data_IF_386384789864
#
_entry.id   IF_386384789864
#
_cell.length_a   1.000
_cell.length_b   1.000
_cell.length_c   1.000
_cell.angle_alpha   90.00
_cell.angle_beta   90.00
_cell.angle_gamma   90.00
#
_symmetry.space_group_name_H-M   'P 1'
#
loop_
_entity.id
_entity.type
_entity.pdbx_description
1 polymer ?
#
# COMPACT_ATOMS: atom_id res chain seq x y z
N UNK A 1 -10.97 9.57 10.80
CA UNK A 1 -10.61 9.48 9.88
C UNK A 1 -11.05 8.72 8.96
N UNK A 2 -10.93 8.75 7.53
CA UNK A 2 -11.32 7.69 6.99
C UNK A 2 -10.68 6.62 6.37
N UNK A 3 -9.39 7.58 5.98
CA UNK A 3 -8.30 6.72 5.00
C UNK A 3 -7.24 6.68 5.97
N UNK A 4 -6.55 5.41 5.87
CA UNK A 4 -5.16 5.08 6.60
C UNK A 4 -4.32 4.53 5.16
N UNK A 5 -3.48 5.33 4.66
CA UNK A 5 -2.70 4.61 3.30
C UNK A 5 -1.05 4.30 4.58
N UNK A 6 -0.77 3.10 3.43
CA UNK A 6 0.55 2.59 4.65
C UNK A 6 1.33 1.98 3.33
N UNK A 7 2.41 2.49 3.57
CA UNK A 7 3.64 2.26 2.67
C UNK A 7 5.05 1.96 3.21
N UNK A 8 5.36 0.68 3.08
CA UNK A 8 6.63 0.50 3.28
C UNK A 8 7.81 0.79 2.45
N UNK A 9 9.09 1.20 3.16
CA UNK A 9 9.66 2.18 2.18
C UNK A 9 10.98 1.56 2.77
N UNK A 10 12.35 1.37 1.79
CA UNK A 10 13.38 0.62 2.10
C UNK A 10 14.57 1.31 0.87
N UNK A 11 15.01 2.38 1.09
CA UNK A 11 16.53 2.99 0.57
C UNK A 11 15.38 3.62 -0.43
N UNK A 12 14.81 4.32 -0.21
CA UNK A 12 13.43 4.94 -1.71
C UNK A 12 13.35 6.59 -1.13
N UNK A 13 14.99 6.64 -0.92
CA UNK A 13 15.39 8.08 -0.82
C UNK A 13 14.56 9.11 -1.70
N UNK A 14 14.75 8.91 -3.24
CA UNK A 14 14.36 9.35 -4.21
C UNK A 14 12.80 9.69 -4.73
N UNK A 15 12.39 8.11 -4.35
CA UNK A 15 10.55 8.09 -4.72
C UNK A 15 10.03 8.66 -3.69
N UNK A 16 10.49 9.33 -2.35
CA UNK A 16 9.25 9.49 -1.56
C UNK A 16 8.49 10.82 -1.89
N UNK A 17 9.22 11.27 -2.35
CA UNK A 17 8.69 13.25 -1.76
C UNK A 17 7.95 13.02 -3.57
N UNK A 18 8.16 12.36 -4.52
CA UNK A 18 7.22 12.31 -5.32
C UNK A 18 6.05 11.60 -5.27
N UNK A 19 5.82 10.38 -5.03
CA UNK A 19 4.89 9.53 -4.18
C UNK A 19 3.91 10.12 -3.07
N UNK A 20 4.39 10.96 -2.36
CA UNK A 20 3.50 11.98 -1.15
C UNK A 20 2.70 12.92 -2.05
N UNK A 21 3.33 13.85 -2.97
CA UNK A 21 2.83 14.85 -3.80
C UNK A 21 1.81 14.07 -4.22
N UNK A 22 1.89 12.30 -5.37
CA UNK A 22 0.55 12.21 -5.97
C UNK A 22 -0.44 11.77 -5.15
N UNK A 23 0.08 11.31 -4.02
CA UNK A 23 -1.48 10.63 -3.01
C UNK A 23 -1.80 12.07 -2.48
N UNK A 24 -1.19 13.17 -2.46
CA UNK A 24 -2.12 14.03 -2.18
C UNK A 24 -2.60 14.69 -3.40
N UNK A 25 -2.45 14.91 -4.64
CA UNK A 25 -3.00 15.02 -5.83
C UNK A 25 -4.35 14.44 -6.12
N UNK A 26 -4.40 12.71 -5.84
CA UNK A 26 -5.04 12.13 -5.81
C UNK A 26 -6.62 11.94 -5.06
N UNK A 27 -6.05 12.35 -3.64
CA UNK A 27 -6.66 12.27 -2.30
C UNK A 27 -7.41 13.39 -2.34
N UNK A 28 -7.09 14.44 -3.17
CA UNK A 28 -7.23 15.96 -2.51
C UNK A 28 -8.77 16.09 -3.27
N UNK A 29 -9.04 15.40 -4.46
CA UNK A 29 -10.36 15.28 -5.33
C UNK A 29 -11.41 14.61 -4.45
N UNK A 30 -11.09 13.41 -3.76
CA UNK A 30 -11.94 12.52 -2.89
C UNK A 30 -12.59 13.52 -2.34
N UNK A 31 -12.52 14.33 -1.23
CA UNK A 31 -13.05 14.75 0.09
C UNK A 31 -13.39 14.29 1.09
N UNK A 32 -12.48 12.97 1.45
CA UNK A 32 -12.24 12.17 2.69
C UNK A 32 -11.11 12.93 3.48
N UNK A 33 -11.09 12.29 4.69
CA UNK A 33 -9.82 12.92 5.53
C UNK A 33 -8.87 11.64 5.61
N UNK A 34 -7.64 11.84 5.45
CA UNK A 34 -6.68 10.86 4.88
C UNK A 34 -5.61 11.26 6.24
N UNK A 35 -4.41 10.16 6.66
CA UNK A 35 -3.25 10.24 7.51
C UNK A 35 -2.70 8.94 5.83
N UNK A 36 -1.41 9.15 6.16
CA UNK A 36 -0.19 8.45 5.08
C UNK A 36 0.95 7.61 6.28
N UNK A 37 1.04 6.88 6.20
CA UNK A 37 1.99 5.89 7.18
C UNK A 37 2.96 4.89 6.51
N UNK A 38 4.49 6.04 6.41
CA UNK A 38 5.65 5.79 5.85
C UNK A 38 6.40 4.88 7.00
N UNK A 39 6.68 3.88 6.41
CA UNK A 39 6.94 2.58 7.46
C UNK A 39 8.29 2.30 7.12
N UNK A 40 9.47 3.16 7.46
CA UNK A 40 10.90 2.85 7.15
C UNK A 40 11.55 1.53 7.81
N UNK A 41 11.82 0.33 6.86
CA UNK A 41 12.19 -0.61 7.34
C UNK A 41 13.77 -0.92 7.25
N UNK A 42 14.60 -0.29 8.08
CA UNK A 42 15.53 -0.14 8.51
C UNK A 42 16.63 0.79 7.37
N UNK A 43 16.08 1.78 6.70
CA UNK A 43 17.00 2.06 5.30
C UNK A 43 18.30 2.65 6.15
N UNK A 44 19.33 2.68 4.88
CA UNK A 44 20.62 3.20 5.59
C UNK A 44 21.58 4.27 4.21
N UNK A 45 20.09 4.41 3.81
CA UNK A 45 20.49 5.77 2.75
C UNK A 45 19.52 6.92 3.48
N UNK A 46 19.57 8.20 2.73
CA UNK A 46 18.79 9.24 3.05
C UNK A 46 17.36 9.14 3.10
N UNK A 47 16.42 8.00 3.15
CA UNK A 47 15.21 7.69 2.93
C UNK A 47 14.44 8.22 4.45
N UNK A 48 14.65 7.95 5.80
CA UNK A 48 14.63 7.84 7.06
C UNK A 48 14.60 9.59 7.08
N UNK A 49 16.01 10.38 6.84
CA UNK A 49 15.99 11.93 7.09
C UNK A 49 14.89 11.97 6.15
N UNK A 50 14.84 11.70 4.68
CA UNK A 50 13.62 12.63 4.10
C UNK A 50 12.14 12.61 4.87
N UNK A 51 11.88 11.34 5.27
CA UNK A 51 10.25 10.99 5.92
C UNK A 51 10.53 12.18 7.10
N UNK A 52 11.50 12.38 7.85
CA UNK A 52 10.84 13.44 8.91
C UNK A 52 11.35 14.72 8.15
N UNK A 53 11.59 15.07 7.37
CA UNK A 53 11.44 16.72 6.62
C UNK A 53 10.22 16.60 6.22
N UNK A 54 9.30 15.48 5.53
CA UNK A 54 7.93 15.17 5.21
C UNK A 54 6.86 15.59 6.24
N UNK A 55 7.15 14.98 6.68
CA UNK A 55 6.22 14.45 8.64
C UNK A 55 5.99 16.42 8.94
N UNK A 56 7.13 16.70 9.17
CA UNK A 56 7.61 18.08 9.63
C UNK A 56 6.95 19.47 8.94
N UNK A 57 6.60 18.96 7.23
CA UNK A 57 5.89 19.60 6.62
C UNK A 57 4.18 19.39 6.39
N UNK A 58 3.65 18.31 6.62
CA UNK A 58 2.44 18.06 6.57
C UNK A 58 2.34 17.14 7.64
N UNK A 59 1.22 17.44 8.86
CA UNK A 59 0.80 16.95 9.88
C UNK A 59 -0.07 15.49 9.38
N UNK A 60 -0.50 15.53 8.37
CA UNK A 60 -1.12 14.20 7.85
C UNK A 60 -0.05 12.65 7.64
N UNK A 61 0.96 13.09 7.25
CA UNK A 61 2.11 12.20 7.02
C UNK A 61 2.90 11.26 8.98
N UNK A 62 3.02 10.41 8.73
CA UNK A 62 3.57 9.73 9.72
C UNK A 62 4.49 8.74 9.66
N UNK A 63 6.07 9.22 10.06
CA UNK A 63 7.15 8.16 9.75
C UNK A 63 7.23 6.96 11.11
N UNK A 64 7.01 5.83 10.58
CA UNK A 64 7.25 4.63 11.47
C UNK A 64 9.05 4.25 11.43
N UNK A 65 9.96 3.95 11.51
CA UNK A 65 11.10 3.56 11.81
C UNK A 65 11.32 2.06 12.64
N UNK A 66 11.94 1.13 11.79
CA UNK A 66 11.95 -0.11 11.48
C UNK A 66 13.56 -0.09 12.45
N UNK A 67 13.67 -1.00 13.61
CA UNK A 67 15.38 -1.04 14.19
C UNK A 67 16.24 -1.63 12.89
N UNK A 68 16.24 -2.73 12.18
CA UNK A 68 16.74 -3.29 11.02
C UNK A 68 15.73 -3.64 9.93
N UNK A 69 16.28 -3.85 8.93
CA UNK A 69 15.58 -4.45 7.72
C UNK A 69 14.61 -5.88 8.43
N UNK A 70 13.09 -5.51 8.02
CA UNK A 70 12.46 -7.18 9.01
C UNK A 70 11.48 -7.85 7.53
N UNK A 71 11.78 -6.69 6.62
CA UNK A 71 10.85 -7.52 5.05
C UNK A 71 9.57 -6.70 5.33
N UNK A 72 9.25 -6.27 3.84
CA UNK A 72 7.57 -5.80 3.67
C UNK A 72 7.25 -6.28 4.24
N UNK A 73 6.73 -7.30 4.90
CA UNK A 73 5.24 -7.75 5.47
C UNK A 73 5.27 -7.37 6.34
N UNK A 74 7.03 -7.06 7.40
CA UNK A 74 6.44 -6.51 8.38
C UNK A 74 6.45 -5.51 8.87
N UNK A 75 7.24 -4.55 7.97
CA UNK A 75 6.90 -3.20 7.60
C UNK A 75 5.37 -2.98 7.50
N UNK A 76 4.35 -3.68 6.67
CA UNK A 76 2.80 -3.36 6.52
C UNK A 76 2.30 -3.54 7.45
N UNK A 77 2.87 -4.89 8.51
CA UNK A 77 2.26 -5.01 10.06
C UNK A 77 1.93 -3.88 11.01
N UNK A 78 3.23 -3.74 11.06
CA UNK A 78 3.77 -2.01 11.83
C UNK A 78 2.60 -0.86 11.75
N UNK A 79 2.48 -0.90 10.63
CA UNK A 79 1.92 0.13 10.03
C UNK A 79 0.83 -0.08 9.75
N UNK A 80 -0.03 -1.04 9.40
CA UNK A 80 -1.27 -1.34 10.60
C UNK A 80 -1.57 -1.08 11.72
N UNK A 81 -0.88 -1.60 12.27
CA UNK A 81 -1.16 -0.77 14.00
C UNK A 81 -0.69 0.39 14.25
N UNK A 82 -0.59 1.25 13.24
CA UNK A 82 -0.62 2.56 13.86
C UNK A 82 -1.64 3.43 12.96
N UNK A 83 -2.58 2.71 12.24
CA UNK A 83 -3.66 3.23 11.27
C UNK A 83 -4.64 3.74 11.91
N UNK A 84 -5.14 4.52 11.83
CA UNK A 84 -6.52 5.17 12.50
C UNK A 84 -7.97 5.10 11.64
N UNK A 85 -7.62 4.75 10.50
CA UNK A 85 -8.32 4.92 9.25
C UNK A 85 -9.99 3.96 9.50
N UNK A 86 -11.16 4.23 8.74
CA UNK A 86 -11.71 3.15 8.84
C UNK A 86 -11.15 2.28 7.34
N UNK A 87 -10.37 2.39 6.49
CA UNK A 87 -10.49 1.93 5.69
C UNK A 87 -8.64 1.68 5.44
N UNK A 88 -8.07 0.73 5.56
CA UNK A 88 -6.59 0.79 5.16
C UNK A 88 -6.32 0.60 3.80
N UNK A 89 -5.47 1.30 2.88
CA UNK A 89 -4.54 1.48 1.91
C UNK A 89 -3.45 1.07 1.95
N UNK A 90 -2.89 -0.19 1.27
CA UNK A 90 -1.63 -0.81 1.05
C UNK A 90 -1.08 -0.57 0.01
N UNK A 91 0.19 0.04 -0.40
CA UNK A 91 0.70 0.34 -0.72
C UNK A 91 2.31 0.49 -1.45
N UNK A 92 3.24 -0.13 -2.45
CA UNK A 92 4.12 0.08 -2.39
C UNK A 92 5.00 1.50 -2.87
N UNK A 93 6.26 1.82 -2.01
CA UNK A 93 6.94 2.73 -1.86
C UNK A 93 7.82 3.23 -3.22
N UNK A 94 7.71 2.28 -4.14
CA UNK A 94 8.45 2.15 -5.23
C UNK A 94 8.12 2.48 -6.55
N UNK A 95 6.82 3.03 -6.34
CA UNK A 95 6.12 4.04 -7.42
C UNK A 95 5.57 3.19 -8.59
N UNK A 96 5.32 2.15 -8.31
CA UNK A 96 4.89 0.73 -9.38
C UNK A 96 3.37 0.61 -9.29
N UNK A 97 2.76 1.32 -8.27
CA UNK A 97 1.52 1.62 -8.00
C UNK A 97 0.80 2.89 -8.49
N UNK A 98 -0.36 3.08 -9.03
CA UNK A 98 -0.52 4.66 -9.27
C UNK A 98 -1.57 5.30 -8.29
N UNK A 99 -1.21 5.90 -7.44
CA UNK A 99 -2.37 6.36 -6.12
C UNK A 99 -3.72 7.26 -7.13
N UNK A 100 -3.57 7.30 -8.30
CA UNK A 100 -4.84 7.82 -8.99
C UNK A 100 -5.82 6.53 -8.82
N UNK A 101 -5.34 5.24 -8.67
CA UNK A 101 -6.27 4.11 -8.91
C UNK A 101 -7.09 4.07 -7.63
N UNK A 102 -6.85 5.02 -5.95
CA UNK A 102 -7.11 4.72 -4.72
C UNK A 102 -8.53 5.42 -4.67
N UNK A 103 -9.19 6.18 -5.66
CA UNK A 103 -10.77 6.64 -5.38
C UNK A 103 -11.08 5.56 -6.41
N UNK A 104 -10.83 5.06 -7.44
CA UNK A 104 -11.76 3.70 -8.05
C UNK A 104 -11.93 2.32 -6.86
N UNK A 105 -10.97 2.14 -6.03
CA UNK A 105 -10.58 1.26 -5.26
C UNK A 105 -11.64 0.99 -4.04
N UNK A 106 -12.03 2.51 -3.96
CA UNK A 106 -13.01 3.13 -3.00
C UNK A 106 -14.22 2.95 -3.07
N UNK A 107 -14.68 3.45 -4.46
CA UNK A 107 -15.63 3.21 -4.93
C UNK A 107 -16.46 1.67 -5.06
N UNK A 108 -15.61 0.72 -5.39
CA UNK A 108 -15.52 -0.80 -5.02
C UNK A 108 -15.80 -1.55 -3.62
N UNK A 109 -14.95 -0.78 -2.70
CA UNK A 109 -15.33 -1.04 -1.58
C UNK A 109 -16.33 -0.74 -1.21
N UNK A 110 -16.81 0.43 -1.43
CA UNK A 110 -18.53 1.07 -0.93
C UNK A 110 -19.42 0.04 -1.41
N UNK A 111 -19.16 -0.57 -2.60
CA UNK A 111 -20.29 -1.73 -2.81
C UNK A 111 -20.25 -2.87 -2.02
N UNK A 112 -19.75 -2.50 -0.96
CA UNK A 112 -19.64 -3.93 0.11
C UNK A 112 -18.76 -5.31 0.12
N UNK A 113 -17.43 -4.89 -0.58
CA UNK A 113 -16.38 -5.88 -0.75
C UNK A 113 -15.56 -5.96 0.49
N UNK A 114 -15.05 -6.51 1.69
CA UNK A 114 -14.40 -6.39 2.87
C UNK A 114 -12.71 -6.00 2.10
N UNK A 115 -12.49 -6.77 1.29
CA UNK A 115 -11.17 -6.52 0.43
C UNK A 115 -11.39 -6.04 -1.16
N UNK A 116 -10.38 -5.07 -1.55
CA UNK A 116 -10.62 -4.71 -3.21
C UNK A 116 -9.22 -4.74 -3.22
N UNK A 117 -8.33 -6.04 -4.05
CA UNK A 117 -6.96 -5.40 -4.87
C UNK A 117 -7.25 -5.11 -6.48
N UNK A 118 -5.96 -3.81 -6.50
CA UNK A 118 -5.62 -3.28 -7.54
C UNK A 118 -5.17 -4.69 -9.12
N UNK A 119 -5.39 -4.37 -9.96
CA UNK A 119 -4.79 -5.65 -10.96
C UNK A 119 -3.96 -4.56 -11.88
N UNK A 120 -2.49 -4.83 -11.85
CA UNK A 120 -1.82 -4.35 -12.75
C UNK A 120 -2.18 -4.62 -14.52
N UNK A 121 -2.55 -4.02 -14.96
CA UNK A 121 -2.82 -4.33 -16.34
C UNK A 121 -2.69 -2.83 -17.24
N UNK A 122 -2.00 -2.79 -18.45
CA UNK A 122 -1.50 -4.18 -18.71
C UNK A 122 0.34 -3.98 -17.87
N UNK A 123 0.37 -5.62 -18.02
CA UNK A 123 1.98 -6.00 -17.38
C UNK A 123 2.97 -5.87 -18.30
N UNK A 124 3.99 -4.86 -17.89
CA UNK A 124 5.11 -4.72 -18.89
C UNK A 124 6.05 -5.74 -18.82
N UNK A 125 6.15 -7.02 -17.53
CA UNK A 125 6.78 -7.83 -17.56
C UNK A 125 6.66 -9.08 -18.71
N UNK A 126 7.67 -9.47 -19.08
CA UNK A 126 8.17 -10.80 -19.95
C UNK A 126 7.32 -11.71 -19.89
N UNK A 127 7.15 -12.22 -20.92
CA UNK A 127 6.05 -13.43 -20.98
C UNK A 127 6.61 -14.12 -20.61
N UNK A 128 8.05 -14.85 -20.53
CA UNK A 128 8.27 -16.38 -20.33
C UNK A 128 8.50 -16.44 -18.77
N UNK A 129 9.37 -15.53 -18.25
CA UNK A 129 9.89 -15.49 -16.80
C UNK A 129 8.78 -15.20 -15.25
N UNK A 130 8.42 -14.34 -15.77
CA UNK A 130 6.88 -13.76 -14.81
C UNK A 130 5.67 -14.33 -14.82
N UNK A 131 5.32 -14.01 -16.28
CA UNK A 131 3.98 -14.67 -16.27
C UNK A 131 3.35 -15.56 -15.97
N UNK A 132 4.06 -16.61 -16.78
CA UNK A 132 3.49 -17.95 -16.62
C UNK A 132 3.58 -18.70 -15.14
N UNK A 133 4.94 -18.11 -14.32
CA UNK A 133 4.72 -18.59 -12.77
C UNK A 133 3.64 -18.20 -12.01
N UNK A 134 3.62 -16.78 -12.39
CA UNK A 134 2.67 -16.11 -11.55
C UNK A 134 1.00 -16.39 -11.70
N UNK A 135 0.65 -16.82 -12.99
CA UNK A 135 -0.37 -17.81 -13.46
C UNK A 135 -0.82 -19.03 -12.61
N UNK A 136 -0.04 -19.56 -12.56
CA UNK A 136 -0.08 -20.78 -11.78
C UNK A 136 0.20 -20.75 -10.27
N UNK A 137 1.14 -19.91 -10.08
CA UNK A 137 0.89 -19.41 -8.36
C UNK A 137 -0.90 -18.88 -8.05
N UNK A 138 -0.78 -17.89 -8.59
CA UNK A 138 -2.35 -17.38 -8.49
C UNK A 138 -3.40 -18.44 -8.35
N UNK A 139 -3.33 -19.26 -9.49
CA UNK A 139 -4.29 -20.52 -9.79
C UNK A 139 -4.52 -21.64 -8.74
N UNK A 140 -2.97 -22.13 -8.33
CA UNK A 140 -2.61 -22.51 -6.71
C UNK A 140 -3.49 -21.82 -5.70
N UNK A 141 -3.11 -20.64 -5.04
CA UNK A 141 -3.22 -19.91 -4.47
C UNK A 141 -4.99 -19.80 -4.20
N UNK A 142 -5.30 -19.53 -5.40
CA UNK A 142 -7.23 -19.15 -5.14
C UNK A 142 -7.72 -20.59 -5.56
N UNK A 143 -7.00 -21.66 -5.53
CA UNK A 143 -7.76 -22.98 -5.41
C UNK A 143 -7.48 -23.51 -3.77
N UNK A 144 -6.16 -23.24 -3.11
CA UNK A 144 -6.23 -23.23 -1.44
C UNK A 144 -6.88 -22.79 -0.45
N UNK A 145 -7.33 -21.32 -1.12
CA UNK A 145 -7.51 -20.19 -0.47
C UNK A 145 -9.08 -20.09 -0.04
N UNK A 146 -9.43 -20.50 -1.84
CA UNK A 146 -10.74 -20.25 -2.27
C UNK A 146 -11.40 -19.11 -2.18
N UNK A 147 -9.99 -17.79 -2.73
CA UNK A 147 -10.70 -16.77 -2.89
C UNK A 147 -10.17 -16.57 -4.05
N UNK A 148 -10.80 -15.78 -5.30
CA UNK A 148 -10.98 -15.56 -6.79
C UNK A 148 -9.95 -14.16 -6.70
N UNK A 149 -8.87 -14.32 -6.95
CA UNK A 149 -8.28 -12.90 -6.96
C UNK A 149 -7.51 -12.84 -8.70
N UNK A 150 -7.14 -11.48 -9.19
CA UNK A 150 -7.16 -11.84 -10.54
C UNK A 150 -5.01 -11.33 -10.46
N UNK A 151 -4.82 -10.75 -9.55
CA UNK A 151 -3.57 -10.69 -9.02
C UNK A 151 -2.79 -10.59 -7.74
N UNK A 152 -2.54 -11.50 -7.18
CA UNK A 152 -2.43 -11.73 -5.61
C UNK A 152 -1.06 -10.95 -5.52
N UNK A 153 -0.01 -10.68 -6.55
CA UNK A 153 1.07 -9.96 -6.09
C UNK A 153 0.52 -8.64 -6.21
N UNK A 154 -0.15 -7.74 -6.51
CA UNK A 154 -0.62 -6.23 -6.37
C UNK A 154 -0.41 -6.00 -4.94
N UNK A 155 0.02 -5.20 -4.56
CA UNK A 155 0.80 -4.69 -3.40
C UNK A 155 -0.35 -3.63 -2.96
N UNK A 156 -1.12 -3.16 -3.96
CA UNK A 156 -2.52 -2.15 -3.76
C UNK A 156 -3.56 -2.97 -3.35
N UNK A 157 -3.73 -2.75 -2.19
CA UNK A 157 -5.09 -3.34 -1.29
C UNK A 157 -5.65 -2.38 -0.32
N UNK A 158 -6.84 -2.38 -0.65
CA UNK A 158 -8.14 -1.64 0.43
C UNK A 158 -8.52 -3.08 0.94
N UNK A 159 -8.33 -2.34 2.46
CA UNK A 159 -9.06 -3.23 3.36
C UNK A 159 -9.85 -2.93 4.16
N UNK A 160 -11.37 -2.62 4.48
CA UNK A 160 -11.90 -2.45 5.70
C UNK A 160 -11.83 -2.94 6.78
N UNK A 161 -11.45 -1.82 7.63
CA UNK A 161 -11.10 -1.83 9.40
C UNK A 161 -11.36 -2.98 9.68
N UNK A 162 -12.68 -3.13 9.77
CA UNK A 162 -13.37 -4.11 10.52
C UNK A 162 -13.38 -5.49 9.82
N UNK A 163 -13.18 -5.86 8.95
CA UNK A 163 -12.31 -7.53 8.13
C UNK A 163 -10.84 -7.37 8.61
N UNK A 164 -9.89 -6.14 8.84
CA UNK A 164 -8.96 -6.23 9.59
C UNK A 164 -8.83 -6.96 11.17
N UNK A 165 -9.30 -6.57 11.58
CA UNK A 165 -9.27 -7.07 13.54
C UNK A 165 -10.24 -8.60 13.36
N UNK A 166 -11.10 -9.16 12.75
CA UNK A 166 -11.56 -9.99 13.00
C UNK A 166 -10.54 -11.51 12.65
N UNK A 167 -9.34 -11.02 12.53
CA UNK A 167 -8.77 -12.04 11.72
C UNK A 167 -6.85 -12.37 12.81
N UNK A 168 -7.17 -11.61 13.59
CA UNK A 168 -5.80 -11.84 14.40
C UNK A 168 -6.43 -12.34 15.89
#
# INVERSE_FOLDING_TARGET
MDLSIVIPVYNEEESIEPLVREIGEALGAVGKSYEVILVDDGSTDGTYPALCRLCGADARLKAVRLKRNFGQTAAIAAGFAYASGEVIVAMDGDGQNDPGDIPELLKKLAEGFDLVSGWRYPRRDPLWSRRLPSHLANGLISWMTRVKLHDYGCTLKEIGRASCRERV
#
